data_IF_603517738027
#
_entry.id   IF_603517738027
#
_cell.length_a   1.000
_cell.length_b   1.000
_cell.length_c   1.000
_cell.angle_alpha   90.00
_cell.angle_beta   90.00
_cell.angle_gamma   90.00
#
_symmetry.space_group_name_H-M   'P 1'
#
loop_
_entity.id
_entity.type
_entity.pdbx_description
1 polymer ?
#
# COMPACT_ATOMS: atom_id res chain seq x y z
N UNK A 1 -21.06 3.72 -8.60
CA UNK A 1 -19.73 3.79 -8.80
C UNK A 1 -19.79 5.09 -7.92
N UNK A 2 -18.26 5.55 -7.42
CA UNK A 2 -17.56 6.64 -6.80
C UNK A 2 -16.50 6.52 -6.41
N UNK A 3 -15.98 8.10 -6.67
CA UNK A 3 -14.55 8.33 -6.52
C UNK A 3 -14.59 8.35 -4.89
N UNK A 4 -13.27 8.03 -4.08
CA UNK A 4 -12.99 8.55 -2.57
C UNK A 4 -12.56 9.76 -2.39
N UNK A 5 -12.56 10.70 -3.72
CA UNK A 5 -11.99 11.53 -4.00
C UNK A 5 -13.36 12.76 -3.32
N UNK A 6 -14.30 12.31 -3.57
CA UNK A 6 -15.76 12.89 -3.86
C UNK A 6 -16.56 12.71 -2.16
N UNK A 7 -16.34 13.84 -1.55
CA UNK A 7 -16.86 13.28 -0.08
C UNK A 7 -18.27 13.79 -0.24
N UNK A 8 -19.10 14.44 -1.00
CA UNK A 8 -20.44 14.35 -1.19
C UNK A 8 -21.19 12.66 -1.26
N UNK A 9 -20.60 12.21 -2.13
CA UNK A 9 -20.46 10.95 -2.94
C UNK A 9 -20.30 9.62 -2.04
N UNK A 10 -19.39 9.78 -1.38
CA UNK A 10 -19.10 9.13 -0.03
C UNK A 10 -20.13 8.68 0.78
N UNK A 11 -20.31 10.29 1.27
CA UNK A 11 -21.44 10.25 2.30
C UNK A 11 -22.74 9.64 1.92
N UNK A 12 -23.63 10.11 0.58
CA UNK A 12 -24.63 9.82 0.15
C UNK A 12 -24.54 8.03 0.28
N UNK A 13 -23.44 7.40 -0.21
CA UNK A 13 -23.34 5.97 -0.36
C UNK A 13 -23.59 5.58 0.91
N UNK A 14 -22.66 5.77 1.65
CA UNK A 14 -22.68 5.72 3.49
C UNK A 14 -24.24 5.98 4.07
N UNK A 15 -24.54 6.83 3.74
CA UNK A 15 -26.37 7.15 4.64
C UNK A 15 -27.28 6.25 4.30
N UNK A 16 -27.01 5.46 2.58
CA UNK A 16 -28.32 4.91 2.03
C UNK A 16 -27.93 3.70 2.54
N UNK A 17 -26.52 2.96 2.61
CA UNK A 17 -26.23 1.41 3.01
C UNK A 17 -25.62 1.20 4.37
N UNK A 18 -25.49 1.97 5.07
CA UNK A 18 -25.12 2.10 6.47
C UNK A 18 -24.55 0.49 6.68
N UNK A 19 -23.11 0.16 5.88
CA UNK A 19 -22.59 -1.06 6.43
C UNK A 19 -22.01 -0.94 7.72
N UNK A 20 -21.87 -2.42 7.80
CA UNK A 20 -21.28 -2.25 8.86
C UNK A 20 -19.93 -2.60 9.14
N UNK A 21 -19.02 -3.08 7.78
CA UNK A 21 -17.70 -3.54 7.99
C UNK A 21 -17.86 -2.96 6.76
N UNK A 22 -16.22 -1.96 6.45
CA UNK A 22 -15.80 -1.49 5.28
C UNK A 22 -14.36 -1.83 5.05
N UNK A 23 -14.22 -2.06 3.91
CA UNK A 23 -12.80 -2.32 2.89
C UNK A 23 -12.53 -1.31 2.24
N UNK A 24 -11.61 -0.62 2.84
CA UNK A 24 -11.24 0.57 1.84
C UNK A 24 -9.40 0.01 0.97
N UNK A 25 -9.49 -0.53 0.34
CA UNK A 25 -8.48 -0.85 -0.97
C UNK A 25 -8.77 0.17 -2.16
N UNK A 26 -9.24 1.45 -2.19
CA UNK A 26 -8.83 2.74 -3.33
C UNK A 26 -7.89 3.39 -2.97
N UNK A 27 -6.89 3.15 -3.81
CA UNK A 27 -5.48 3.74 -3.74
C UNK A 27 -4.90 4.14 -5.41
N UNK A 28 -4.48 4.83 -5.32
CA UNK A 28 -3.03 5.10 -6.57
C UNK A 28 -1.50 4.40 -6.13
N UNK A 29 -1.22 3.03 -6.29
CA UNK A 29 0.03 2.15 -6.15
C UNK A 29 1.08 2.39 -6.48
N UNK A 30 1.18 2.73 -8.56
CA UNK A 30 2.09 2.27 -9.19
C UNK A 30 3.02 3.49 -8.99
N UNK A 31 4.11 3.06 -8.07
CA UNK A 31 5.31 3.61 -7.89
C UNK A 31 5.87 4.97 -8.64
N UNK A 32 6.02 5.07 -9.87
CA UNK A 32 6.73 5.47 -10.83
C UNK A 32 5.49 6.71 -10.93
N UNK A 33 4.58 6.23 -11.46
CA UNK A 33 3.17 7.23 -11.66
C UNK A 33 3.19 8.45 -10.41
N UNK A 34 3.52 7.88 -8.99
CA UNK A 34 3.10 8.27 -7.76
C UNK A 34 4.55 9.74 -7.64
N UNK A 35 5.61 8.93 -8.63
CA UNK A 35 6.74 9.60 -8.17
C UNK A 35 6.44 11.03 -9.26
N UNK A 36 5.94 10.70 -10.60
CA UNK A 36 5.86 11.94 -10.90
C UNK A 36 4.79 13.11 -11.01
N UNK A 37 3.60 11.95 -9.80
CA UNK A 37 2.51 12.38 -9.64
C UNK A 37 2.31 12.98 -8.09
N UNK A 38 3.08 13.65 -6.84
CA UNK A 38 2.73 13.55 -5.45
C UNK A 38 1.53 13.91 -5.09
N UNK A 39 1.09 15.38 -5.78
CA UNK A 39 -0.03 15.90 -5.37
C UNK A 39 -1.18 14.62 -5.48
N UNK A 40 -1.35 13.97 -6.70
CA UNK A 40 -2.46 12.97 -6.94
C UNK A 40 -2.35 11.89 -5.98
N UNK A 41 -0.88 11.61 -5.42
CA UNK A 41 -0.79 10.33 -4.40
C UNK A 41 -1.45 11.20 -3.03
N UNK A 42 -1.27 11.93 -2.56
CA UNK A 42 -1.78 12.84 -1.68
C UNK A 42 -3.40 12.60 -1.70
N UNK A 43 -4.10 13.53 -2.69
CA UNK A 43 -5.27 13.57 -2.73
C UNK A 43 -6.27 12.62 -2.51
N UNK A 44 -5.42 11.34 -3.41
CA UNK A 44 -6.40 10.24 -3.90
C UNK A 44 -6.34 9.32 -2.50
N UNK A 45 -5.10 9.07 -1.98
CA UNK A 45 -4.86 7.90 -1.16
C UNK A 45 -5.08 8.57 0.65
N UNK A 46 -4.26 9.33 1.01
CA UNK A 46 -4.55 10.23 2.32
C UNK A 46 -5.62 11.06 2.42
N UNK A 47 -6.37 11.76 1.72
CA UNK A 47 -7.78 12.22 1.79
C UNK A 47 -8.36 11.64 1.12
N UNK A 48 -8.55 10.78 0.40
CA UNK A 48 -9.31 9.86 0.13
C UNK A 48 -9.85 8.55 1.31
N UNK A 49 -8.65 8.53 1.80
CA UNK A 49 -9.17 7.35 3.50
C UNK A 49 -9.43 8.34 4.30
N UNK A 50 -8.78 9.34 4.37
CA UNK A 50 -9.49 10.43 5.54
C UNK A 50 -11.02 10.62 5.25
N UNK A 51 -11.15 10.91 3.98
CA UNK A 51 -12.92 11.23 3.80
C UNK A 51 -13.74 9.55 3.91
N UNK A 52 -13.25 8.72 3.63
CA UNK A 52 -14.14 7.45 3.65
C UNK A 52 -14.08 6.88 5.49
N UNK A 53 -13.06 7.21 6.14
CA UNK A 53 -13.01 7.41 7.65
C UNK A 53 -13.78 7.87 8.24
N UNK A 54 -14.34 9.25 7.82
CA UNK A 54 -15.23 10.27 8.57
C UNK A 54 -16.12 9.77 8.42
N UNK A 55 -16.91 9.41 6.88
CA UNK A 55 -17.91 8.69 6.58
C UNK A 55 -18.27 7.50 7.31
N UNK A 56 -17.22 6.66 8.01
CA UNK A 56 -17.39 5.42 8.62
C UNK A 56 -17.79 5.98 9.86
N UNK A 57 -16.99 6.78 10.91
CA UNK A 57 -17.12 7.04 12.05
C UNK A 57 -18.96 7.96 11.76
N UNK A 58 -19.52 8.75 11.02
CA UNK A 58 -20.47 9.22 11.23
C UNK A 58 -21.57 8.75 10.86
N UNK A 59 -21.39 7.69 10.44
CA UNK A 59 -22.55 6.12 10.11
C UNK A 59 -22.30 5.10 11.20
N UNK A 60 -21.58 5.02 11.67
CA UNK A 60 -21.93 4.03 12.91
C UNK A 60 -20.95 2.64 12.53
N UNK A 61 -20.10 3.02 11.39
CA UNK A 61 -19.59 1.59 10.83
C UNK A 61 -18.81 0.68 11.96
N UNK A 62 -18.84 -0.22 12.16
CA UNK A 62 -18.59 -1.52 13.20
C UNK A 62 -16.98 -1.37 13.16
N UNK A 63 -16.39 -1.72 11.60
CA UNK A 63 -15.05 -2.00 11.71
C UNK A 63 -14.69 -1.21 10.12
N UNK A 64 -13.62 -0.52 10.00
CA UNK A 64 -13.24 -0.04 8.93
C UNK A 64 -11.49 -0.92 8.91
N UNK A 65 -11.56 -1.58 7.78
CA UNK A 65 -9.85 -2.15 7.22
C UNK A 65 -9.35 -1.49 6.44
N UNK A 66 -8.25 -1.02 6.48
CA UNK A 66 -7.42 -0.19 5.80
C UNK A 66 -6.39 -1.17 5.04
N UNK A 67 -6.54 -1.66 3.33
CA UNK A 67 -5.55 -2.23 2.61
C UNK A 67 -4.37 -1.36 2.60
N UNK A 68 -3.45 -1.85 3.25
CA UNK A 68 -1.71 -0.99 3.41
C UNK A 68 -0.99 -2.16 2.60
N UNK A 69 -0.04 -1.80 2.69
CA UNK A 69 1.63 -2.12 1.86
C UNK A 69 2.56 -2.51 2.97
N UNK A 70 3.56 -3.18 2.57
CA UNK A 70 5.27 -3.67 3.07
C UNK A 70 5.90 -1.84 2.44
N UNK A 71 5.98 -1.56 1.62
CA UNK A 71 6.15 -0.13 1.10
C UNK A 71 5.72 1.36 1.86
N UNK A 72 4.75 0.84 2.72
CA UNK A 72 4.63 1.87 3.76
C UNK A 72 5.42 1.78 5.30
N UNK A 73 6.60 0.92 5.03
CA UNK A 73 7.78 0.63 6.17
C UNK A 73 9.01 1.45 5.55
N UNK A 74 9.08 2.40 6.38
CA UNK A 74 10.95 3.49 5.84
C UNK A 74 10.74 3.48 4.68
N UNK A 75 9.46 4.15 4.07
CA UNK A 75 9.22 4.63 2.77
C UNK A 75 10.40 5.41 2.09
N UNK A 76 10.41 4.81 0.44
CA UNK A 76 12.08 5.31 -0.16
C UNK A 76 11.14 6.03 -1.47
N UNK A 77 10.19 6.07 -1.42
CA UNK A 77 8.79 6.45 -2.48
C UNK A 77 7.55 7.20 -2.12
N UNK A 78 6.92 8.00 -2.48
CA UNK A 78 5.65 8.81 -2.48
C UNK A 78 4.28 8.13 -1.70
N UNK A 79 4.45 6.97 -3.31
CA UNK A 79 3.63 6.18 -2.55
C UNK A 79 3.62 5.16 -1.24
N UNK A 80 4.41 4.85 -0.92
CA UNK A 80 4.73 3.89 0.20
C UNK A 80 4.56 5.22 1.54
N UNK A 81 5.22 6.54 1.58
CA UNK A 81 5.05 7.44 2.42
C UNK A 81 3.54 7.98 2.34
N UNK A 82 2.81 7.97 1.45
CA UNK A 82 0.82 8.39 1.15
C UNK A 82 0.63 6.96 2.15
N UNK A 83 0.84 5.38 1.77
CA UNK A 83 0.29 4.87 2.89
C UNK A 83 0.24 4.46 4.09
N UNK A 84 1.56 5.03 4.22
CA UNK A 84 1.91 5.04 5.94
C UNK A 84 1.42 6.37 6.47
N UNK A 85 1.03 7.69 5.53
CA UNK A 85 0.29 8.50 6.13
C UNK A 85 -1.53 7.98 6.48
N UNK A 86 -1.67 7.23 5.78
CA UNK A 86 -3.34 6.58 5.73
C UNK A 86 -3.72 5.67 6.89
N UNK A 87 -2.45 4.88 7.16
CA UNK A 87 -1.73 4.45 8.56
C UNK A 87 -2.43 5.15 9.43
N UNK A 88 -1.36 6.47 9.79
CA UNK A 88 -1.64 7.77 10.69
C UNK A 88 -3.00 8.17 10.83
N UNK A 89 -4.01 8.39 9.89
CA UNK A 89 -5.41 8.86 9.31
C UNK A 89 -6.22 7.65 10.57
N UNK A 90 -6.12 6.31 10.20
CA UNK A 90 -6.98 5.46 10.73
C UNK A 90 -6.73 5.32 11.89
N UNK A 91 -5.36 5.29 12.39
CA UNK A 91 -4.84 5.41 14.11
C UNK A 91 -5.53 6.36 14.68
N UNK A 92 -5.73 7.67 14.15
CA UNK A 92 -6.11 8.97 15.14
C UNK A 92 -7.29 8.68 15.26
N UNK A 93 -8.34 8.29 13.54
CA UNK A 93 -9.78 8.21 13.82
C UNK A 93 -10.12 6.93 15.04
N UNK A 94 -9.42 6.15 15.16
CA UNK A 94 -9.55 5.08 15.86
C UNK A 94 -9.55 5.95 17.59
N UNK A 95 -9.00 6.54 18.09
CA UNK A 95 -8.27 7.19 19.41
C UNK A 95 -9.83 7.93 19.25
N UNK A 96 -10.77 8.68 18.65
CA UNK A 96 -11.87 9.52 18.63
C UNK A 96 -13.08 9.08 18.22
N UNK A 97 -13.11 7.60 17.58
CA UNK A 97 -14.44 7.00 17.22
C UNK A 97 -14.88 6.06 17.86
N UNK A 98 -16.01 5.67 17.99
CA UNK A 98 -16.24 4.19 18.12
C UNK A 98 -16.06 2.89 17.01
N UNK A 99 -15.99 3.32 15.74
CA UNK A 99 -15.36 2.17 14.57
C UNK A 99 -14.07 1.51 14.87
N UNK A 100 -13.62 0.39 15.14
CA UNK A 100 -12.74 -0.17 15.23
C UNK A 100 -12.10 0.07 13.79
N UNK A 101 -10.91 0.85 13.60
CA UNK A 101 -9.83 0.92 12.29
C UNK A 101 -9.14 0.35 12.47
N UNK A 102 -8.76 -0.10 11.66
CA UNK A 102 -7.05 -1.37 11.28
C UNK A 102 -6.38 -1.28 10.50
N UNK A 103 -5.52 -1.25 9.66
CA UNK A 103 -4.72 -1.86 8.79
C UNK A 103 -4.52 -3.12 8.26
N UNK A 104 -4.07 -2.94 7.10
CA UNK A 104 -3.77 -4.57 7.00
C UNK A 104 -2.36 -4.51 5.83
N UNK A 105 -1.57 -5.13 6.05
CA UNK A 105 0.03 -4.45 5.50
C UNK A 105 0.33 -6.06 4.70
N UNK A 106 0.93 -6.23 3.33
CA UNK A 106 0.87 -7.18 2.81
C UNK A 106 1.93 -6.78 1.53
N UNK A 107 2.97 -7.77 1.12
CA UNK A 107 3.72 -7.36 -0.10
C UNK A 107 3.23 -7.61 -1.59
N UNK A 108 3.33 -7.84 -2.78
CA UNK A 108 3.10 -7.89 -3.22
C UNK A 108 1.99 -8.96 -3.96
N UNK A 109 1.39 -9.04 -4.89
CA UNK A 109 -0.05 -10.13 -5.38
C UNK A 109 0.31 -10.07 -7.04
N UNK A 110 0.48 -11.69 -6.57
CA UNK A 110 0.53 -11.97 -7.97
C UNK A 110 -0.53 -11.74 -8.86
N UNK A 111 -0.24 -11.10 -10.20
CA UNK A 111 -1.19 -10.95 -11.11
C UNK A 111 -2.16 -9.69 -11.37
N UNK A 112 -2.05 -9.01 -9.78
CA UNK A 112 -2.33 -7.23 -9.62
C UNK A 112 -2.17 -6.67 -10.80
N UNK A 113 -3.36 -5.61 -11.35
CA UNK A 113 -3.08 -4.89 -12.65
C UNK A 113 -1.93 -4.07 -12.32
N UNK A 114 -0.95 -3.86 -13.71
CA UNK A 114 0.09 -3.31 -13.24
C UNK A 114 1.17 -3.49 -12.70
N UNK A 115 1.33 -5.24 -12.06
CA UNK A 115 2.52 -5.63 -11.46
C UNK A 115 3.52 -6.08 -12.87
N UNK A 116 4.30 -6.81 -12.47
CA UNK A 116 5.42 -7.49 -13.31
C UNK A 116 5.13 -8.58 -14.19
N UNK A 117 4.33 -9.45 -13.47
CA UNK A 117 3.72 -10.93 -14.16
C UNK A 117 2.88 -10.20 -15.51
N UNK A 118 2.13 -9.20 -15.32
CA UNK A 118 1.50 -9.10 -16.64
C UNK A 118 2.32 -8.14 -17.89
N UNK A 119 3.62 -7.68 -17.27
CA UNK A 119 4.24 -6.98 -17.81
C UNK A 119 5.07 -8.08 -18.78
N UNK A 120 6.24 -9.08 -17.65
CA UNK A 120 6.37 -10.06 -18.73
C UNK A 120 5.84 -10.68 -19.29
N UNK A 121 4.77 -11.38 -18.79
CA UNK A 121 3.58 -12.10 -20.63
C UNK A 121 3.40 -11.31 -21.56
N UNK A 122 3.29 -9.45 -21.58
CA UNK A 122 3.33 -8.76 -22.63
C UNK A 122 4.22 -8.74 -23.42
N UNK A 123 5.64 -8.62 -23.15
CA UNK A 123 7.12 -8.56 -23.31
C UNK A 123 7.74 -9.91 -23.67
N UNK A 124 7.17 -11.17 -23.20
CA UNK A 124 7.08 -12.45 -23.72
C UNK A 124 6.53 -12.67 -25.18
N UNK A 125 4.97 -12.46 -24.99
CA UNK A 125 4.53 -12.10 -26.28
C UNK A 125 4.64 -10.99 -27.48
N UNK A 126 5.71 -10.03 -27.30
CA UNK A 126 5.96 -9.20 -28.09
C UNK A 126 7.75 -9.78 -28.33
N UNK A 127 8.37 -10.64 -28.05
CA UNK A 127 9.45 -11.16 -28.57
C UNK A 127 10.99 -11.40 -27.58
N UNK A 128 10.28 -10.42 -26.57
CA UNK A 128 11.21 -9.94 -25.74
C UNK A 128 11.78 -8.31 -26.27
N UNK A 129 13.12 -8.08 -25.36
CA UNK A 129 13.91 -8.59 -24.06
C UNK A 129 12.42 -8.86 -22.88
N UNK A 130 12.67 -9.50 -21.92
CA UNK A 130 11.93 -9.35 -20.33
C UNK A 130 12.98 -8.42 -19.57
N UNK A 131 12.36 -7.21 -18.84
CA UNK A 131 13.08 -6.66 -18.23
C UNK A 131 12.99 -6.90 -17.07
N UNK A 132 14.14 -6.66 -16.47
CA UNK A 132 14.35 -6.79 -14.57
C UNK A 132 15.10 -5.71 -14.20
N UNK A 133 15.16 -5.32 -12.88
CA UNK A 133 15.84 -3.76 -12.59
C UNK A 133 16.89 -4.18 -12.07
N UNK A 134 17.14 -5.63 -10.93
CA UNK A 134 18.51 -5.74 -11.12
C UNK A 134 18.62 -7.27 -10.44
N UNK A 135 19.66 -8.15 -11.08
CA UNK A 135 19.61 -9.45 -10.88
C UNK A 135 19.09 -9.77 -9.52
N UNK A 136 19.59 -9.40 -8.02
CA UNK A 136 19.58 -9.91 -6.57
C UNK A 136 18.42 -9.45 -6.48
N UNK A 137 17.60 -8.32 -6.94
CA UNK A 137 16.17 -8.17 -6.11
C UNK A 137 14.97 -8.89 -6.02
N UNK A 138 14.47 -9.26 -4.72
CA UNK A 138 13.95 -9.57 -4.15
C UNK A 138 12.29 -9.17 -3.80
N UNK A 139 11.06 -10.08 -3.98
CA UNK A 139 9.91 -9.74 -3.29
C UNK A 139 9.44 -10.95 -3.07
N UNK A 140 8.49 -10.52 -2.23
CA UNK A 140 7.57 -11.48 -1.61
C UNK A 140 6.42 -11.62 -1.99
N UNK A 141 5.48 -12.62 -2.32
CA UNK A 141 4.48 -12.88 -3.56
C UNK A 141 3.08 -13.61 -2.58
N UNK A 142 1.97 -13.27 -2.29
CA UNK A 142 0.92 -14.52 -2.02
C UNK A 142 0.10 -14.00 -3.35
N UNK A 143 -0.72 -14.85 -3.53
CA UNK A 143 -1.82 -14.83 -4.48
C UNK A 143 -3.24 -14.58 -4.19
N UNK A 144 -4.00 -13.71 -5.11
CA UNK A 144 -5.21 -13.09 -4.81
C UNK A 144 -6.06 -13.71 -4.01
N UNK A 145 -6.67 -14.73 -3.90
CA UNK A 145 -7.47 -15.05 -2.82
C UNK A 145 -6.90 -15.69 -1.27
N UNK A 146 -5.77 -15.97 -1.46
CA UNK A 146 -4.58 -16.14 -0.32
C UNK A 146 -5.11 -14.63 0.46
N UNK A 147 -4.78 -13.41 -0.08
CA UNK A 147 -4.35 -12.11 0.10
C UNK A 147 -5.91 -11.91 0.75
N UNK A 148 -6.83 -11.67 0.26
CA UNK A 148 -8.53 -11.86 0.49
C UNK A 148 -8.25 -12.56 1.57
N UNK A 149 -8.21 -13.99 1.34
CA UNK A 149 -8.20 -14.57 2.86
C UNK A 149 -8.25 -14.25 3.98
N UNK A 150 -6.94 -14.02 3.98
CA UNK A 150 -5.95 -13.25 5.35
C UNK A 150 -6.83 -11.77 5.66
N UNK A 151 -7.04 -11.12 4.86
CA UNK A 151 -7.42 -9.79 5.05
C UNK A 151 -8.51 -9.95 5.62
N UNK A 152 -9.65 -10.52 4.95
CA UNK A 152 -11.25 -10.73 5.95
C UNK A 152 -10.95 -11.16 7.47
N UNK A 153 -9.73 -12.47 7.48
CA UNK A 153 -9.66 -13.06 8.81
C UNK A 153 -9.15 -11.60 9.44
N UNK A 154 -8.33 -11.00 9.20
CA UNK A 154 -7.51 -9.90 9.88
C UNK A 154 -8.70 -8.63 10.44
N UNK A 155 -9.76 -8.99 9.45
CA UNK A 155 -10.75 -7.85 9.73
C UNK A 155 -11.77 -8.45 10.75
N UNK A 156 -11.93 -9.74 11.04
CA UNK A 156 -12.76 -10.75 11.73
C UNK A 156 -12.27 -10.39 13.21
N UNK A 157 -10.38 -10.47 13.36
CA UNK A 157 -10.09 -9.94 14.39
C UNK A 157 -10.02 -8.60 15.22
N UNK A 158 -10.18 -7.31 14.20
CA UNK A 158 -9.81 -6.42 14.48
C UNK A 158 -10.64 -6.39 15.80
N UNK A 159 -9.44 -5.28 16.72
CA UNK A 159 -10.32 -4.81 17.89
C UNK A 159 -10.34 -2.98 17.98
N UNK A 160 -9.30 -2.68 16.89
CA UNK A 160 -9.52 -1.32 17.09
C UNK A 160 -7.71 -0.71 16.97
N UNK A 161 -7.17 0.14 16.35
CA UNK A 161 -5.78 0.48 16.79
C UNK A 161 -4.48 -0.40 16.15
N UNK A 162 -5.13 -1.82 15.53
CA UNK A 162 -3.60 -2.78 15.16
C UNK A 162 -3.76 -2.27 13.43
N UNK A 163 -1.95 -2.56 13.47
CA UNK A 163 -1.81 -3.04 11.96
C UNK A 163 -1.50 -4.46 11.97
N UNK A 164 -2.26 -5.06 11.23
CA UNK A 164 -2.11 -6.41 10.87
C UNK A 164 -0.73 -6.56 9.83
N UNK A 165 -0.03 -7.66 10.12
CA UNK A 165 1.05 -7.90 8.87
C UNK A 165 0.84 -9.24 8.56
N UNK A 166 0.91 -9.65 7.23
CA UNK A 166 0.60 -10.96 6.25
C UNK A 166 1.42 -11.93 6.42
N UNK A 167 1.80 -12.49 6.84
CA UNK A 167 3.30 -13.76 6.58
C UNK A 167 3.05 -13.67 4.58
N UNK A 168 4.29 -13.41 4.19
CA UNK A 168 4.42 -13.38 2.92
C UNK A 168 5.25 -14.81 2.61
N UNK A 169 5.90 -15.22 3.36
CA UNK A 169 6.43 -16.82 3.14
C UNK A 169 7.63 -16.38 2.68
N UNK A 170 8.20 -17.22 1.53
CA UNK A 170 9.62 -16.84 1.13
C UNK A 170 9.95 -16.06 0.29
N UNK A 171 10.88 -15.45 0.13
CA UNK A 171 11.25 -14.23 -1.07
C UNK A 171 11.67 -15.01 -2.38
N UNK A 172 11.56 -14.40 -3.35
CA UNK A 172 11.37 -14.61 -4.32
C UNK A 172 12.26 -14.05 -5.78
N UNK A 173 13.52 -14.28 -5.86
CA UNK A 173 14.19 -13.56 -7.29
C UNK A 173 13.54 -13.05 -7.67
N UNK A 174 13.28 -11.87 -8.86
CA UNK A 174 12.58 -11.54 -9.87
C UNK A 174 13.02 -12.26 -11.16
N UNK A 175 14.63 -12.31 -11.15
CA UNK A 175 14.79 -12.70 -12.34
C UNK A 175 14.40 -14.41 -12.34
N UNK A 176 14.61 -14.96 -11.23
CA UNK A 176 14.03 -16.33 -11.06
C UNK A 176 12.47 -16.87 -11.50
N UNK A 177 11.47 -15.77 -11.30
CA UNK A 177 10.20 -15.65 -11.70
C UNK A 177 10.17 -15.30 -13.18
N UNK A 178 10.74 -14.31 -14.00
CA UNK A 178 10.82 -13.99 -15.84
C UNK A 178 11.49 -15.08 -16.34
N UNK A 179 12.44 -15.80 -15.67
CA UNK A 179 13.23 -17.54 -16.44
C UNK A 179 11.97 -17.89 -16.03
N UNK A 180 10.86 -18.54 -15.30
CA UNK A 180 10.38 -19.50 -15.25
C UNK A 180 9.02 -19.12 -16.29
N UNK A 181 8.57 -17.93 -16.02
CA UNK A 181 7.64 -17.42 -16.99
C UNK A 181 7.83 -18.00 -19.13
N UNK A 182 9.24 -17.53 -18.76
CA UNK A 182 9.53 -17.58 -20.14
C UNK A 182 9.90 -19.33 -20.27
N UNK A 183 10.08 -19.50 -19.33
CA UNK A 183 10.08 -21.47 -19.51
C UNK A 183 8.43 -21.90 -19.65
N UNK A 184 7.38 -21.32 -19.08
CA UNK A 184 5.69 -21.93 -18.90
C UNK A 184 5.39 -21.72 -20.64
N UNK A 185 5.88 -20.17 -20.88
CA UNK A 185 5.87 -19.73 -22.46
C UNK A 185 5.95 -20.46 -23.47
N UNK A 186 6.83 -21.70 -23.21
CA UNK A 186 7.28 -22.81 -24.60
C UNK A 186 8.73 -21.87 -24.69
N UNK A 187 9.14 -20.80 -24.47
CA UNK A 187 10.83 -20.45 -25.09
C UNK A 187 11.94 -21.23 -23.89
N UNK A 188 13.14 -20.64 -24.42
CA UNK A 188 14.48 -20.43 -23.68
C UNK A 188 14.94 -19.03 -23.20
N UNK A 189 14.83 -19.27 -21.96
CA UNK A 189 15.48 -18.34 -21.62
C UNK A 189 16.93 -18.12 -22.14
N UNK A 190 17.41 -16.49 -22.68
CA UNK A 190 18.68 -16.52 -22.98
C UNK A 190 19.06 -16.44 -24.76
N UNK A 191 18.26 -17.70 -25.13
CA UNK A 191 18.10 -18.07 -26.37
C UNK A 191 17.38 -17.42 -27.24
N UNK A 192 16.08 -17.77 -27.08
CA UNK A 192 14.82 -17.12 -27.63
C UNK A 192 14.14 -15.92 -26.76
N UNK A 193 14.38 -15.63 -25.54
CA UNK A 193 13.75 -14.02 -24.92
C UNK A 193 14.91 -14.19 -24.01
N UNK A 194 15.31 -12.88 -24.28
CA UNK A 194 16.45 -12.29 -23.45
C UNK A 194 15.83 -11.45 -22.22
N UNK A 195 16.62 -11.66 -21.36
CA UNK A 195 16.74 -11.01 -20.02
C UNK A 195 17.39 -9.89 -19.97
N UNK A 196 17.06 -8.48 -19.76
CA UNK A 196 17.84 -7.34 -19.52
C UNK A 196 17.31 -6.82 -18.45
N UNK A 197 18.88 -6.38 -17.68
CA UNK A 197 18.68 -5.73 -16.73
C UNK A 197 19.16 -4.16 -16.73
N UNK A 198 17.92 -3.40 -16.30
CA UNK A 198 17.80 -1.82 -16.32
C UNK A 198 18.40 -0.95 -15.81
N UNK A 199 18.68 -1.65 -14.32
CA UNK A 199 18.96 -0.84 -13.44
C UNK A 199 17.37 -0.51 -12.27
N UNK A 200 17.64 -0.27 -10.83
CA UNK A 200 17.04 0.10 -10.04
C UNK A 200 16.33 1.02 -10.90
N UNK A 201 14.85 1.53 -10.43
CA UNK A 201 13.96 2.73 -10.98
C UNK A 201 13.95 3.67 -9.39
N UNK A 202 13.68 5.00 -9.58
CA UNK A 202 13.97 5.96 -8.79
C UNK A 202 12.56 5.38 -7.57
N UNK A 203 13.26 5.33 -6.10
CA UNK A 203 12.18 4.81 -5.04
C UNK A 203 12.43 3.42 -4.71
N UNK A 204 12.90 2.88 -5.52
CA UNK A 204 12.86 0.98 -5.90
C UNK A 204 13.71 0.67 -4.97
N UNK A 205 13.63 -0.50 -3.62
CA UNK A 205 14.20 -1.15 -2.76
C UNK A 205 14.88 -2.25 -3.21
N UNK A 206 16.35 -2.56 -3.10
CA UNK A 206 16.22 -3.79 -3.46
C UNK A 206 15.50 -5.29 -2.89
N UNK A 207 15.01 -4.92 -1.48
CA UNK A 207 14.51 -5.63 -0.53
C UNK A 207 13.17 -5.19 -0.19
N UNK A 208 11.88 -5.84 0.03
CA UNK A 208 10.99 -4.74 0.69
C UNK A 208 10.47 -5.52 2.49
N UNK A 209 10.39 -4.48 2.82
CA UNK A 209 10.78 -4.56 4.83
C UNK A 209 9.30 -4.77 5.18
N UNK A 210 8.78 -5.83 5.66
CA UNK A 210 7.47 -5.67 6.36
C UNK A 210 7.03 -5.39 7.59
N UNK A 211 8.01 -4.44 8.48
CA UNK A 211 7.88 -4.33 9.34
C UNK A 211 9.47 -3.35 9.95
N UNK A 212 8.94 -1.89 10.72
CA UNK A 212 10.11 -1.72 11.32
C UNK A 212 10.28 -2.08 12.32
N UNK A 213 11.99 -2.09 12.39
CA UNK A 213 12.69 -2.59 13.74
C UNK A 213 12.07 -2.32 14.90
N UNK A 214 11.62 -1.32 15.35
CA UNK A 214 10.67 -0.84 16.33
C UNK A 214 9.39 -1.37 16.77
N UNK A 215 8.53 -2.10 15.33
CA UNK A 215 7.57 -2.22 15.77
C UNK A 215 6.73 -3.80 16.25
N UNK A 216 7.48 -4.80 16.88
CA UNK A 216 8.03 -5.65 17.20
C UNK A 216 6.58 -6.78 16.66
N UNK A 217 6.55 -7.97 16.77
CA UNK A 217 5.13 -8.60 16.18
C UNK A 217 4.75 -9.18 17.41
N UNK A 218 3.54 -9.55 17.51
CA UNK A 218 2.82 -10.26 18.48
C UNK A 218 1.85 -11.09 17.29
N UNK A 219 1.93 -12.56 18.07
CA UNK A 219 1.18 -13.93 17.36
C UNK A 219 -0.20 -13.47 17.31
N UNK A 220 -1.36 -13.93 16.26
CA UNK A 220 -2.68 -14.13 16.48
C UNK A 220 -2.87 -15.51 16.81
N UNK A 221 -4.43 -15.80 16.49
CA UNK A 221 -4.93 -17.23 16.46
C UNK A 221 -3.91 -17.66 15.04
N UNK A 222 -4.22 -17.11 14.02
CA UNK A 222 -3.62 -17.40 12.70
C UNK A 222 -2.17 -17.42 12.50
N UNK A 223 -1.69 -17.94 12.52
CA UNK A 223 0.01 -18.30 12.09
C UNK A 223 0.36 -17.38 10.81
N UNK A 224 -0.22 -16.73 9.89
CA UNK A 224 0.01 -16.05 8.52
C UNK A 224 -0.38 -14.57 8.98
N UNK A 225 -1.13 -14.44 10.42
CA UNK A 225 -1.16 -12.75 10.48
C UNK A 225 -0.43 -12.98 11.97
N UNK A 226 -0.04 -11.70 11.81
CA UNK A 226 0.64 -10.63 13.45
C UNK A 226 0.70 -9.26 13.75
N UNK A 227 0.37 -9.22 14.61
CA UNK A 227 0.06 -7.81 14.50
C UNK A 227 1.31 -7.32 15.40
N UNK A 228 1.49 -5.99 14.41
CA UNK A 228 2.93 -5.13 14.71
C UNK A 228 2.46 -3.98 15.71
N UNK A 229 3.12 -2.66 16.28
CA UNK A 229 3.02 -1.84 17.06
C UNK A 229 2.25 -0.96 16.49
N UNK A 230 1.40 -0.24 17.36
CA UNK A 230 0.30 1.16 16.57
C UNK A 230 1.83 2.07 16.08
N UNK A 231 1.69 2.67 15.02
CA UNK A 231 2.51 4.19 15.16
C UNK A 231 2.24 5.34 16.50
N UNK A 232 3.37 5.88 16.96
CA UNK A 232 3.41 6.70 17.98
C UNK A 232 3.65 8.31 17.48
N UNK A 233 2.70 9.04 17.31
CA UNK A 233 2.79 10.58 16.84
C UNK A 233 1.31 11.45 17.91
N UNK A 234 2.09 12.50 18.00
CA UNK A 234 0.76 13.58 18.18
C UNK A 234 -0.53 13.63 17.23
N UNK A 235 -1.90 13.44 17.63
CA UNK A 235 -2.70 13.71 16.85
C UNK A 235 -2.97 15.20 16.42
N UNK A 236 -2.80 16.42 17.25
CA UNK A 236 -2.89 17.75 17.09
C UNK A 236 -1.79 18.28 16.22
N UNK A 237 -0.78 17.74 16.44
CA UNK A 237 0.26 17.78 15.52
C UNK A 237 -0.22 17.29 14.02
N UNK A 238 -0.26 16.41 13.69
CA UNK A 238 -0.66 15.65 12.66
C UNK A 238 -1.35 16.25 11.81
N UNK A 239 -2.93 16.77 12.78
CA UNK A 239 -3.94 17.38 12.12
C UNK A 239 -3.62 18.31 11.27
N UNK A 240 -2.62 19.11 12.23
CA UNK A 240 -1.92 20.56 11.68
C UNK A 240 -1.02 20.47 10.46
N UNK A 241 -0.81 19.40 10.63
CA UNK A 241 0.30 19.06 9.07
C UNK A 241 -0.86 18.22 7.70
N UNK A 242 -1.95 17.44 8.61
CA UNK A 242 -2.68 16.97 7.20
C UNK A 242 -3.60 18.16 6.50
N UNK A 243 -3.42 19.61 7.03
CA UNK A 243 -4.33 20.11 6.80
C UNK A 243 -3.70 21.61 5.87
N UNK A 244 -2.09 21.52 6.14
CA UNK A 244 -1.06 21.70 5.53
C UNK A 244 -0.59 21.10 4.42
N UNK A 245 -0.83 19.99 4.26
CA UNK A 245 -0.35 19.07 3.00
C UNK A 245 -1.76 19.19 2.17
N UNK A 246 -2.60 19.30 2.37
CA UNK A 246 -4.45 19.31 1.64
C UNK A 246 -4.04 20.84 0.92
N UNK A 247 -3.91 21.87 1.37
CA UNK A 247 -3.43 22.71 1.03
C UNK A 247 -3.11 22.95 0.00
N UNK A 248 -1.46 22.53 -0.08
CA UNK A 248 -0.42 22.14 -0.76
C UNK A 248 -0.81 21.54 -1.74
N UNK A 249 -1.04 20.51 -1.60
CA UNK A 249 -1.51 19.13 -2.44
C UNK A 249 -2.50 19.87 -3.56
N UNK A 250 -3.74 20.51 -3.20
CA UNK A 250 -4.84 20.83 -4.17
C UNK A 250 -4.37 22.77 -4.67
N UNK A 251 -3.38 23.03 -4.06
CA UNK A 251 -2.86 23.93 -4.82
C UNK A 251 -1.31 23.42 -6.02
N UNK A 252 -1.79 22.41 -5.65
CA UNK A 252 -0.27 22.05 -6.82
C UNK A 252 0.94 22.47 -6.43
N UNK A 253 1.56 23.12 -5.23
CA UNK A 253 2.71 23.06 -5.27
C UNK A 253 3.79 22.59 -4.77
N UNK A 254 5.36 22.50 -5.33
CA UNK A 254 6.42 21.73 -5.41
C UNK A 254 6.59 21.36 -4.19
N UNK A 255 6.09 21.73 -2.60
CA UNK A 255 6.31 21.38 -1.39
C UNK A 255 5.69 19.95 -0.83
N UNK A 256 5.40 18.89 -1.77
CA UNK A 256 4.49 18.10 -1.07
C UNK A 256 5.80 16.88 -0.80
N UNK A 257 6.92 17.03 -1.02
CA UNK A 257 8.02 15.71 -0.46
C UNK A 257 8.29 16.61 0.60
N UNK A 258 8.79 17.44 0.65
CA UNK A 258 8.93 18.52 2.18
C UNK A 258 8.01 17.99 3.19
N UNK A 259 6.50 18.38 2.98
CA UNK A 259 5.67 18.16 3.70
C UNK A 259 5.27 16.43 4.28
N UNK A 260 5.89 15.48 2.85
CA UNK A 260 5.56 14.30 3.02
C UNK A 260 6.96 14.12 4.40
N UNK A 261 8.05 14.28 4.15
CA UNK A 261 9.37 14.12 5.02
C UNK A 261 8.74 14.36 6.35
N UNK A 262 8.39 16.03 6.39
CA UNK A 262 7.85 16.51 8.01
C UNK A 262 6.76 15.50 8.85
N UNK A 263 5.98 15.14 8.11
CA UNK A 263 4.73 14.02 8.46
C UNK A 263 5.45 12.87 8.97
N UNK A 264 6.28 12.12 7.44
CA UNK A 264 6.88 10.77 8.11
C UNK A 264 8.13 10.28 7.82
N UNK A 265 8.82 10.99 9.21
CA UNK A 265 10.10 11.25 9.17
C UNK A 265 11.21 10.03 8.49
N UNK A 266 11.11 8.71 8.35
CA UNK A 266 11.40 7.41 8.28
C UNK A 266 11.16 7.35 6.09
N UNK A 267 10.93 8.93 5.85
CA UNK A 267 10.88 9.15 4.30
C UNK A 267 12.13 9.23 3.89
N UNK A 268 12.87 8.64 3.02
CA UNK A 268 13.97 8.95 2.68
C UNK A 268 14.40 9.89 1.33
N UNK A 269 13.00 9.94 0.52
CA UNK A 269 12.82 10.58 -0.63
C UNK A 269 13.55 9.80 -1.94
N UNK A 270 13.46 10.32 -3.03
CA UNK A 270 14.19 9.68 -4.03
C UNK A 270 15.69 10.50 -3.88
N UNK A 271 16.91 9.61 -3.99
CA UNK A 271 17.88 10.35 -3.97
C UNK A 271 18.46 10.78 -5.47
#
# INVERSE_FOLDING_TARGET
IASVRNTERIDAIFEKYRPNIVYHAAAHKHVPLMEVSPNEAIKNNVFGTYRTAQAADKYGVEKFVLISTDKAVNPTNVMGASKRMCEMVIQMMNRQSKTNFVAVRFGNVLGSNGSVIPLFKKQIAEGGPVTVTDPNIIRYFMTIPEAVSLVLQAGAYARGGEIFVLDMGEPVKIVDLATNLIKLSGYKPGEDIEIKFTGLRPGEKMYEELLMSEEGLKKTANKMIYIGKPIEFDDDVFKKQLDKIYKDAYDETDNIREDIKEIVPTYQGVK
#
